data_IF_182214515526
#
_entry.id   IF_182214515526
#
_cell.length_a   1.000
_cell.length_b   1.000
_cell.length_c   1.000
_cell.angle_alpha   90.00
_cell.angle_beta   90.00
_cell.angle_gamma   90.00
#
_symmetry.space_group_name_H-M   'P 1'
#
loop_
_entity.id
_entity.type
_entity.pdbx_description
1 polymer ?
#
# COMPACT_ATOMS: atom_id res chain seq x y z
N UNK A 1 53.42 8.53 -29.26
CA UNK A 1 52.31 7.88 -28.23
C UNK A 1 51.41 9.08 -27.66
N UNK A 2 50.67 9.17 -27.99
CA UNK A 2 49.68 10.48 -27.55
C UNK A 2 48.68 9.69 -26.74
N UNK A 3 48.05 9.27 -25.06
CA UNK A 3 47.51 8.96 -24.93
C UNK A 3 45.91 9.77 -24.61
N UNK A 4 44.68 9.48 -25.58
CA UNK A 4 43.54 10.21 -25.60
C UNK A 4 43.02 9.69 -24.56
N UNK A 5 42.69 10.22 -23.57
CA UNK A 5 41.37 10.14 -22.47
C UNK A 5 40.46 10.47 -22.92
N UNK A 6 39.50 9.24 -23.30
CA UNK A 6 38.22 9.26 -23.75
C UNK A 6 37.42 10.00 -22.06
N UNK A 7 36.67 10.84 -22.07
CA UNK A 7 35.73 11.43 -21.20
C UNK A 7 34.48 10.27 -21.21
N UNK A 8 34.71 9.83 -19.76
CA UNK A 8 33.56 8.49 -19.26
C UNK A 8 32.65 9.93 -19.73
N UNK A 9 31.37 9.91 -20.41
CA UNK A 9 30.25 10.57 -20.28
C UNK A 9 29.57 9.62 -19.53
N UNK A 10 28.88 9.75 -18.41
CA UNK A 10 27.84 8.81 -18.11
C UNK A 10 26.52 10.05 -17.99
N UNK A 11 26.22 9.94 -19.26
CA UNK A 11 24.75 9.86 -19.15
C UNK A 11 23.64 9.17 -18.63
N UNK A 12 23.64 10.23 -17.03
CA UNK A 12 22.11 9.87 -16.28
C UNK A 12 21.61 9.68 -17.45
N UNK A 13 20.92 8.57 -17.34
CA UNK A 13 19.56 8.74 -17.54
C UNK A 13 19.05 8.90 -16.69
N UNK A 14 18.06 10.27 -17.39
CA UNK A 14 17.09 11.03 -16.75
C UNK A 14 16.08 9.47 -15.81
N UNK A 15 15.91 9.64 -14.37
CA UNK A 15 14.47 8.52 -14.79
C UNK A 15 13.49 9.33 -15.27
N UNK A 16 12.81 8.37 -15.82
CA UNK A 16 11.77 8.13 -16.78
C UNK A 16 10.92 8.87 -15.82
N UNK A 17 10.15 9.89 -15.84
CA UNK A 17 9.03 10.70 -15.01
C UNK A 17 7.64 9.79 -15.02
N UNK A 18 7.70 8.69 -14.90
CA UNK A 18 6.78 7.59 -14.34
C UNK A 18 6.83 7.25 -12.98
N UNK A 19 6.96 8.03 -12.15
CA UNK A 19 6.59 8.23 -10.96
C UNK A 19 5.36 7.96 -10.62
N UNK A 20 4.25 6.82 -10.35
CA UNK A 20 2.65 7.42 -10.62
C UNK A 20 2.30 8.09 -9.69
N UNK A 21 1.99 8.92 -9.92
CA UNK A 21 1.45 10.39 -9.59
C UNK A 21 0.43 9.54 -8.69
N UNK A 22 0.11 9.63 -7.52
CA UNK A 22 -1.16 9.35 -6.75
C UNK A 22 -2.43 11.03 -7.36
N UNK A 23 -3.36 10.43 -8.32
CA UNK A 23 -4.61 11.24 -8.97
C UNK A 23 -5.45 11.77 -7.88
N UNK A 24 -4.89 12.96 -7.71
CA UNK A 24 -6.42 14.02 -6.64
C UNK A 24 -7.42 13.98 -7.46
N UNK A 25 -8.44 13.45 -6.71
CA UNK A 25 -9.98 13.62 -7.45
C UNK A 25 -10.29 14.98 -7.66
N UNK A 26 -10.79 15.91 -8.60
CA UNK A 26 -11.26 16.63 -8.99
C UNK A 26 -12.83 16.55 -9.27
N UNK A 27 -13.46 17.84 -8.52
CA UNK A 27 -14.79 18.08 -8.57
C UNK A 27 -15.16 18.53 -9.42
N UNK A 28 -16.27 18.51 -10.59
CA UNK A 28 -16.31 19.22 -11.79
C UNK A 28 -17.80 19.37 -11.73
N UNK A 29 -18.67 20.10 -12.81
CA UNK A 29 -19.70 20.64 -12.55
C UNK A 29 -20.54 19.34 -13.36
N UNK A 30 -20.52 18.23 -14.03
CA UNK A 30 -21.00 17.19 -14.21
C UNK A 30 -20.61 15.62 -13.56
N UNK A 31 -19.75 15.83 -12.68
CA UNK A 31 -19.51 14.66 -12.02
C UNK A 31 -17.68 14.72 -10.92
N UNK A 32 -17.09 14.00 -11.43
CA UNK A 32 -15.91 13.53 -10.38
C UNK A 32 -14.79 12.77 -11.48
N UNK A 33 -13.47 13.81 -11.57
CA UNK A 33 -12.53 13.01 -12.34
C UNK A 33 -11.73 12.31 -11.45
N UNK A 34 -11.79 10.90 -11.66
CA UNK A 34 -10.83 10.00 -10.65
C UNK A 34 -9.76 9.63 -11.22
N UNK A 35 -9.28 9.60 -12.63
CA UNK A 35 -7.82 9.04 -13.32
C UNK A 35 -7.91 10.94 -14.58
N UNK A 36 -7.00 10.01 -14.88
CA UNK A 36 -6.05 11.34 -16.36
C UNK A 36 -6.09 10.87 -17.46
N UNK A 37 -5.78 9.64 -17.10
CA UNK A 37 -5.90 8.41 -18.43
C UNK A 37 -7.33 8.30 -19.04
N UNK A 38 -7.81 8.17 -20.29
CA UNK A 38 -8.95 7.47 -20.91
C UNK A 38 -8.79 5.81 -20.93
N UNK A 39 -7.85 5.78 -20.78
CA UNK A 39 -8.06 3.44 -20.30
C UNK A 39 -7.78 3.27 -19.31
N UNK A 40 -8.51 2.53 -18.76
CA UNK A 40 -8.89 2.08 -17.73
C UNK A 40 -7.40 1.09 -17.38
N UNK A 41 -7.09 1.38 -15.94
CA UNK A 41 -5.62 0.83 -15.69
C UNK A 41 -5.29 -0.62 -15.33
N UNK A 42 -4.34 -1.70 -15.73
CA UNK A 42 -4.55 -2.84 -15.80
C UNK A 42 -4.30 -3.26 -14.44
N UNK A 43 -4.69 -3.66 -13.72
CA UNK A 43 -4.32 -4.22 -12.27
C UNK A 43 -3.01 -5.65 -12.19
N UNK A 44 -1.85 -5.34 -11.53
CA UNK A 44 -1.07 -6.04 -11.51
C UNK A 44 -1.52 -7.66 -11.53
N UNK A 45 -0.02 -8.40 -12.07
CA UNK A 45 -0.36 -10.14 -12.03
C UNK A 45 0.56 -10.49 -11.00
N UNK A 46 -0.54 -10.87 -9.61
CA UNK A 46 0.13 -11.56 -8.61
C UNK A 46 -0.07 -12.89 -8.68
N UNK A 47 0.90 -14.19 -8.72
CA UNK A 47 1.02 -15.44 -8.38
C UNK A 47 0.71 -16.08 -7.42
N UNK A 48 0.34 -17.22 -7.18
CA UNK A 48 0.66 -18.32 -6.37
C UNK A 48 1.46 -18.40 -5.48
N UNK A 49 2.34 -18.69 -4.81
CA UNK A 49 3.92 -18.58 -4.11
C UNK A 49 3.72 -19.28 -2.55
N UNK A 50 4.81 -20.17 -2.81
CA UNK A 50 4.84 -21.17 -1.70
C UNK A 50 5.94 -20.33 -0.47
N UNK A 51 5.25 -19.95 0.70
CA UNK A 51 5.81 -19.79 1.73
C UNK A 51 7.40 -20.66 1.91
N UNK A 52 8.16 -19.37 2.27
CA UNK A 52 9.76 -20.32 3.09
C UNK A 52 9.61 -20.00 4.47
N UNK A 53 10.16 -20.93 4.84
CA UNK A 53 10.42 -20.94 6.36
C UNK A 53 11.63 -19.96 6.55
N UNK A 54 11.08 -18.79 7.53
CA UNK A 54 12.15 -17.73 8.21
C UNK A 54 13.48 -18.15 8.64
N UNK A 55 14.55 -18.08 8.20
CA UNK A 55 15.70 -18.18 8.64
C UNK A 55 15.65 -17.71 10.77
N UNK A 56 16.02 -18.67 11.46
CA UNK A 56 16.16 -18.03 12.47
C UNK A 56 17.17 -16.92 12.69
N UNK A 57 17.28 -16.13 12.96
CA UNK A 57 18.18 -15.05 13.74
C UNK A 57 18.33 -14.87 14.39
N UNK A 58 20.33 -15.28 14.73
CA UNK A 58 21.03 -15.38 15.96
C UNK A 58 21.19 -14.09 16.72
N UNK A 59 21.14 -13.34 15.90
CA UNK A 59 21.81 -12.31 16.61
C UNK A 59 20.55 -10.92 16.63
N UNK A 60 20.78 -10.39 18.27
CA UNK A 60 19.83 -9.22 18.27
C UNK A 60 19.49 -8.31 17.21
N UNK A 61 20.71 -7.68 16.84
CA UNK A 61 21.15 -6.80 15.86
C UNK A 61 20.14 -7.08 14.52
N UNK A 62 20.15 -8.42 13.86
CA UNK A 62 19.25 -9.26 13.17
C UNK A 62 18.06 -8.50 13.27
N UNK A 63 17.90 -9.44 14.35
CA UNK A 63 16.13 -9.39 14.82
C UNK A 63 15.32 -7.64 14.50
N UNK A 64 16.41 -6.68 15.28
CA UNK A 64 15.98 -5.32 15.23
C UNK A 64 16.12 -4.83 13.78
N UNK A 65 16.46 -5.02 12.43
CA UNK A 65 16.75 -5.04 11.45
C UNK A 65 15.40 -5.50 10.55
N UNK A 66 15.29 -6.70 11.03
CA UNK A 66 13.99 -7.67 10.37
C UNK A 66 12.56 -6.95 10.60
N UNK A 67 12.30 -6.27 11.65
CA UNK A 67 11.09 -5.04 12.33
C UNK A 67 10.71 -4.37 11.14
N UNK A 68 11.80 -4.05 10.15
CA UNK A 68 11.23 -3.50 9.04
C UNK A 68 10.99 -4.09 7.02
N UNK A 69 11.28 -5.45 7.49
CA UNK A 69 11.29 -6.11 6.42
C UNK A 69 9.42 -5.98 6.12
N UNK A 70 9.56 -5.79 4.70
CA UNK A 70 8.37 -5.92 3.85
C UNK A 70 7.24 -4.49 4.29
N UNK A 71 8.36 -3.77 5.15
CA UNK A 71 7.96 -2.24 5.10
C UNK A 71 8.56 -1.53 4.42
N UNK A 72 9.93 -1.37 4.85
CA UNK A 72 10.69 -0.26 4.19
C UNK A 72 11.92 -0.50 3.34
N UNK A 73 12.00 -2.53 3.92
CA UNK A 73 13.15 -3.22 2.96
C UNK A 73 12.04 -4.06 2.19
N UNK A 74 12.35 -4.22 1.14
CA UNK A 74 11.73 -4.71 0.03
C UNK A 74 12.74 -6.63 0.16
N UNK A 75 11.85 -7.07 0.49
CA UNK A 75 11.79 -8.88 0.56
C UNK A 75 10.69 -9.40 -0.16
N UNK A 76 11.66 -10.46 -1.14
CA UNK A 76 10.99 -11.61 -2.09
C UNK A 76 9.80 -12.02 -1.46
N UNK A 77 8.97 -12.24 -2.18
CA UNK A 77 7.66 -12.58 -2.11
C UNK A 77 7.38 -13.78 -0.62
N UNK A 78 8.25 -14.83 -1.25
CA UNK A 78 8.46 -16.08 -0.31
C UNK A 78 8.95 -15.63 1.22
N UNK A 79 9.35 -14.37 1.34
CA UNK A 79 9.87 -14.03 3.39
C UNK A 79 8.68 -13.26 3.07
N UNK A 80 7.96 -12.48 2.68
CA UNK A 80 7.30 -11.26 2.57
C UNK A 80 5.09 -11.92 3.15
N UNK A 81 4.77 -12.35 4.21
CA UNK A 81 3.47 -13.20 4.09
C UNK A 81 2.53 -12.05 3.92
N UNK A 82 2.68 -11.67 5.05
CA UNK A 82 1.70 -10.33 5.29
C UNK A 82 1.65 -9.42 4.10
N UNK A 83 3.13 -8.96 3.84
CA UNK A 83 2.68 -7.79 2.87
C UNK A 83 2.11 -8.50 1.77
N UNK A 84 2.65 -9.30 1.06
CA UNK A 84 2.55 -10.33 0.08
C UNK A 84 0.63 -10.33 -0.21
N UNK A 85 0.29 -11.21 0.83
CA UNK A 85 -1.14 -11.29 0.73
C UNK A 85 -2.27 -9.83 0.65
N UNK A 86 -1.51 -9.08 1.50
CA UNK A 86 -2.40 -7.75 1.79
C UNK A 86 -2.18 -6.50 0.22
N UNK A 87 -1.12 -7.13 -0.48
CA UNK A 87 -0.90 -6.20 -1.80
C UNK A 87 -1.64 -7.22 -2.48
N UNK A 88 -2.03 -8.74 -2.76
CA UNK A 88 -2.52 -9.42 -3.85
C UNK A 88 -4.02 -9.45 -3.31
N UNK A 89 -4.32 -9.13 -2.01
CA UNK A 89 -5.95 -8.77 -2.26
C UNK A 89 -6.49 -7.51 -2.18
N UNK A 90 -5.31 -6.39 -1.90
CA UNK A 90 -5.62 -4.79 -2.53
C UNK A 90 -5.24 -4.50 -4.25
N UNK A 91 -5.04 -5.40 -4.59
CA UNK A 91 -4.45 -5.15 -6.32
C UNK A 91 -5.82 -4.56 -7.01
N UNK A 92 -6.93 -4.90 -7.17
CA UNK A 92 -7.83 -4.81 -7.43
C UNK A 92 -8.49 -3.56 -6.80
N UNK A 93 -8.21 -3.38 -5.39
CA UNK A 93 -9.02 -2.03 -4.95
C UNK A 93 -9.25 -0.89 -5.49
N UNK A 94 -9.99 -0.64 -6.53
CA UNK A 94 -9.74 0.36 -6.76
C UNK A 94 -9.41 0.48 -8.26
N UNK A 95 -10.31 -0.30 -8.68
CA UNK A 95 -10.71 -0.40 -10.11
C UNK A 95 -11.62 0.21 -10.86
N UNK A 96 -11.63 0.84 -12.13
CA UNK A 96 -12.94 1.32 -12.88
C UNK A 96 -14.03 0.10 -12.25
N UNK A 97 -13.84 -0.60 -12.96
CA UNK A 97 -14.43 -2.58 -13.05
C UNK A 97 -15.29 -2.11 -11.42
N UNK A 98 -14.87 -1.67 -10.47
CA UNK A 98 -16.20 -1.51 -8.92
C UNK A 98 -17.30 -0.79 -9.53
N UNK A 99 -17.32 0.07 -10.62
CA UNK A 99 -18.74 0.89 -10.95
C UNK A 99 -19.56 0.17 -11.96
N UNK A 100 -19.04 -0.76 -12.58
CA UNK A 100 -19.63 -1.23 -13.69
C UNK A 100 -20.01 -3.08 -13.51
N UNK A 101 -19.71 -3.13 -12.54
CA UNK A 101 -19.47 -4.89 -12.00
C UNK A 101 -20.07 -5.21 -10.36
N UNK A 102 -21.24 -5.68 -10.33
CA UNK A 102 -21.36 -5.63 -8.93
C UNK A 102 -20.96 -7.20 -8.11
N UNK A 103 -20.73 -8.11 -9.07
CA UNK A 103 -20.04 -9.48 -8.59
C UNK A 103 -18.72 -8.96 -8.50
N UNK A 104 -18.07 -8.14 -9.28
CA UNK A 104 -16.44 -7.76 -9.12
C UNK A 104 -16.62 -6.77 -7.98
N UNK A 105 -17.70 -6.22 -7.57
CA UNK A 105 -17.89 -4.95 -6.37
C UNK A 105 -17.71 -6.04 -4.92
N UNK A 106 -18.53 -7.07 -5.05
CA UNK A 106 -19.04 -8.05 -3.95
C UNK A 106 -17.31 -8.91 -3.34
N UNK A 107 -16.85 -9.07 -4.61
CA UNK A 107 -15.31 -9.24 -4.56
C UNK A 107 -14.59 -8.71 -4.25
N UNK A 108 -14.25 -7.54 -4.42
CA UNK A 108 -13.70 -6.72 -3.52
C UNK A 108 -13.96 -6.40 -2.46
N UNK A 109 -15.19 -6.29 -1.79
CA UNK A 109 -15.15 -6.07 -0.31
C UNK A 109 -14.88 -7.71 0.56
N UNK A 110 -14.65 -8.70 -0.18
CA UNK A 110 -14.54 -9.79 0.50
C UNK A 110 -12.63 -9.61 0.84
N UNK A 111 -12.08 -9.12 -0.28
CA UNK A 111 -10.43 -8.72 -0.72
C UNK A 111 -10.22 -7.66 0.55
N UNK A 112 -10.95 -6.68 0.64
CA UNK A 112 -10.74 -5.71 1.46
C UNK A 112 -10.78 -6.58 2.88
N UNK A 113 -11.81 -7.15 3.45
CA UNK A 113 -12.26 -8.28 4.01
C UNK A 113 -10.65 -8.93 4.67
N UNK A 114 -10.21 -9.83 3.84
CA UNK A 114 -9.26 -10.82 3.96
C UNK A 114 -8.23 -9.82 4.43
N UNK A 115 -7.95 -8.88 3.77
CA UNK A 115 -6.69 -7.70 3.74
C UNK A 115 -6.55 -7.34 5.43
N UNK A 116 -7.91 -6.98 6.07
CA UNK A 116 -8.20 -6.64 7.37
C UNK A 116 -7.72 -7.66 8.07
N UNK A 117 -8.08 -8.74 8.03
CA UNK A 117 -7.56 -9.84 8.54
C UNK A 117 -6.17 -10.25 8.39
N UNK A 118 -5.78 -10.39 7.61
CA UNK A 118 -4.11 -10.04 7.36
C UNK A 118 -3.32 -9.15 8.10
N UNK A 119 -3.68 -8.00 8.16
CA UNK A 119 -3.17 -7.02 8.76
C UNK A 119 -3.04 -7.28 10.52
N UNK A 120 -4.28 -7.65 10.66
CA UNK A 120 -4.62 -8.19 12.22
C UNK A 120 -3.55 -9.06 13.03
N UNK A 121 -3.67 -9.95 12.11
CA UNK A 121 -2.57 -10.75 12.70
C UNK A 121 -0.99 -10.92 12.21
N UNK A 122 -0.99 -9.74 11.03
CA UNK A 122 0.79 -9.28 11.05
C UNK A 122 0.60 -8.15 12.18
N UNK A 123 0.11 -7.38 12.64
CA UNK A 123 -0.09 -6.44 14.01
C UNK A 123 0.33 -6.94 15.26
N UNK A 124 -0.59 -8.65 15.74
CA UNK A 124 -0.35 -9.21 16.95
C UNK A 124 1.38 -10.08 16.31
N UNK A 125 1.54 -10.38 15.29
CA UNK A 125 2.95 -10.82 15.47
C UNK A 125 3.87 -9.70 15.42
N UNK A 126 3.89 -8.97 14.96
CA UNK A 126 5.26 -7.29 15.25
C UNK A 126 4.88 -6.87 16.93
N UNK A 127 3.60 -7.12 17.32
CA UNK A 127 3.70 -6.32 18.57
C UNK A 127 4.36 -7.80 19.34
N UNK A 128 4.60 -9.29 19.25
CA UNK A 128 4.68 -9.82 19.77
C UNK A 128 6.37 -9.95 19.95
N UNK A 129 6.63 -9.46 18.13
CA UNK A 129 8.27 -9.11 18.25
C UNK A 129 9.06 -8.36 19.13
N UNK A 130 8.10 -6.94 18.91
CA UNK A 130 8.50 -5.63 19.52
C UNK A 130 8.49 -6.12 21.39
N UNK A 131 7.71 -6.85 21.64
CA UNK A 131 7.79 -7.30 23.45
C UNK A 131 9.20 -8.04 23.46
N UNK A 132 9.52 -9.04 22.93
CA UNK A 132 10.89 -10.10 22.58
C UNK A 132 11.92 -9.36 22.69
N UNK A 133 11.85 -8.16 21.70
CA UNK A 133 12.91 -7.20 21.44
C UNK A 133 13.21 -6.53 22.86
N UNK A 134 12.18 -6.42 23.18
CA UNK A 134 12.20 -4.49 24.97
C UNK A 134 12.43 -5.93 25.92
N UNK A 135 11.97 -6.76 25.83
CA UNK A 135 12.73 -7.99 27.23
C UNK A 135 14.50 -8.32 26.81
N UNK A 136 14.59 -8.32 25.66
CA UNK A 136 15.67 -9.05 25.59
C UNK A 136 17.10 -7.97 25.46
N UNK A 137 16.91 -6.86 24.40
CA UNK A 137 17.55 -5.43 24.84
C UNK A 137 18.18 -5.31 26.56
N UNK A 138 17.25 -5.67 27.41
CA UNK A 138 17.09 -5.42 29.27
C UNK A 138 17.99 -6.08 29.62
N UNK A 139 17.59 -7.74 29.39
CA UNK A 139 18.90 -8.56 29.33
C UNK A 139 20.02 -8.71 28.87
N UNK A 140 20.56 -8.37 27.64
CA UNK A 140 22.13 -8.57 26.69
C UNK A 140 22.73 -6.93 27.60
N UNK A 141 22.41 -6.15 28.16
CA UNK A 141 22.70 -4.69 27.65
C UNK A 141 23.08 -4.27 26.27
N UNK A 142 22.28 -4.05 25.92
CA UNK A 142 22.57 -3.90 23.89
C UNK A 142 22.73 -2.32 24.15
N UNK A 143 23.74 -2.41 22.83
CA UNK A 143 24.65 -0.96 23.21
C UNK A 143 23.78 0.29 22.36
N UNK A 144 23.85 0.89 22.72
CA UNK A 144 23.40 2.56 22.41
C UNK A 144 23.26 2.58 20.76
N UNK A 145 23.71 1.91 19.84
CA UNK A 145 23.80 2.14 18.39
C UNK A 145 22.42 1.17 18.61
N UNK A 146 22.53 -0.34 19.00
CA UNK A 146 21.55 -1.19 18.67
C UNK A 146 20.01 -0.38 18.96
N UNK A 147 20.35 -0.30 20.35
CA UNK A 147 18.58 0.71 21.01
C UNK A 147 18.10 1.76 20.22
N UNK A 148 19.27 2.49 19.46
CA UNK A 148 18.53 3.95 18.83
C UNK A 148 18.23 3.39 17.53
N UNK A 149 18.54 2.51 16.96
CA UNK A 149 18.21 1.66 15.62
C UNK A 149 16.56 0.45 16.22
N UNK A 150 17.01 0.15 16.63
CA UNK A 150 15.63 -0.68 17.48
C UNK A 150 14.27 0.65 17.76
N UNK A 151 13.97 1.79 18.40
CA UNK A 151 13.44 2.66 18.67
C UNK A 151 13.20 3.18 17.10
N UNK A 152 14.07 3.58 16.36
CA UNK A 152 13.45 3.80 14.64
C UNK A 152 12.76 2.91 14.00
N UNK A 153 12.82 1.72 14.05
CA UNK A 153 12.31 0.71 13.88
C UNK A 153 10.59 0.84 14.08
N UNK A 154 10.87 0.59 15.44
CA UNK A 154 9.74 0.71 16.39
C UNK A 154 8.79 1.23 15.78
N UNK A 155 8.99 3.16 15.88
CA UNK A 155 8.29 4.25 15.48
C UNK A 155 7.75 4.07 13.85
N UNK A 156 8.61 3.62 12.79
CA UNK A 156 8.39 3.69 11.22
C UNK A 156 7.39 2.14 11.38
N UNK A 157 7.38 1.07 11.69
CA UNK A 157 6.59 0.03 11.84
C UNK A 157 5.12 -0.10 12.71
N UNK A 158 5.12 1.08 13.69
CA UNK A 158 3.82 1.52 13.96
C UNK A 158 3.50 2.48 13.23
N UNK A 159 3.97 3.71 12.79
CA UNK A 159 3.25 4.36 11.89
C UNK A 159 2.77 3.79 10.26
N UNK A 160 3.46 2.54 9.57
CA UNK A 160 3.22 1.74 8.91
C UNK A 160 2.18 0.97 9.26
N UNK A 161 1.49 0.91 10.33
CA UNK A 161 0.65 -0.24 11.03
C UNK A 161 -0.72 0.83 11.12
N UNK A 162 -0.58 1.87 11.54
CA UNK A 162 -1.57 3.28 11.44
C UNK A 162 -2.31 3.53 9.53
N UNK A 163 -0.64 3.78 8.87
CA UNK A 163 -1.49 4.05 7.64
C UNK A 163 -2.07 3.20 6.66
N UNK A 164 -1.93 1.65 7.18
CA UNK A 164 -1.94 0.24 6.30
C UNK A 164 -3.46 0.51 6.90
N UNK A 165 -4.03 1.03 7.99
CA UNK A 165 -4.95 0.38 8.46
C UNK A 165 -5.92 1.08 7.89
N UNK A 166 -5.62 2.53 7.76
CA UNK A 166 -6.27 3.90 7.35
C UNK A 166 -6.47 3.49 5.74
N UNK A 167 -5.61 3.01 5.02
CA UNK A 167 -5.45 2.93 3.94
C UNK A 167 -6.96 1.63 3.33
N UNK A 168 -6.72 0.47 4.02
CA UNK A 168 -7.75 -0.72 3.99
C UNK A 168 -9.10 0.15 4.34
N UNK A 169 -9.31 1.09 5.28
CA UNK A 169 -10.38 0.96 5.72
C UNK A 169 -11.33 2.31 5.04
N UNK A 170 -10.39 3.06 4.28
CA UNK A 170 -10.79 4.04 3.28
C UNK A 170 -11.22 3.41 2.10
N UNK A 171 -10.96 2.48 1.51
CA UNK A 171 -11.14 1.28 0.68
C UNK A 171 -12.59 0.98 1.05
N UNK A 172 -12.66 -0.14 1.75
CA UNK A 172 -13.83 -0.77 3.03
C UNK A 172 -15.23 0.27 2.56
N UNK A 173 -14.82 1.56 2.71
CA UNK A 173 -15.86 2.46 3.06
C UNK A 173 -16.29 3.14 1.79
N UNK A 174 -15.45 3.06 0.71
CA UNK A 174 -15.99 3.80 -0.41
C UNK A 174 -16.22 2.44 -1.24
N UNK A 175 -15.97 1.39 -1.05
CA UNK A 175 -16.59 -0.14 -1.68
C UNK A 175 -18.19 -0.45 -1.21
N UNK A 176 -18.55 -0.61 0.09
CA UNK A 176 -19.56 -0.22 0.85
C UNK A 176 -20.49 0.96 0.05
N UNK A 177 -20.05 2.21 0.23
CA UNK A 177 -20.64 3.04 -0.21
C UNK A 177 -21.25 2.72 -1.46
N UNK A 178 -20.95 2.30 -2.68
CA UNK A 178 -20.84 1.97 -4.17
C UNK A 178 -21.73 0.91 -4.06
N UNK A 179 -21.79 -0.25 -3.11
CA UNK A 179 -22.51 -1.35 -3.11
C UNK A 179 -24.05 -0.89 -2.79
N UNK A 180 -24.01 0.20 -1.61
CA UNK A 180 -25.80 0.23 -1.27
C UNK A 180 -26.37 1.41 -1.98
N UNK A 181 -25.89 2.15 -2.90
CA UNK A 181 -25.62 3.29 -3.81
C UNK A 181 -25.80 2.78 -5.22
N UNK A 182 -26.60 1.47 -5.45
CA UNK A 182 -25.74 1.29 -7.53
C UNK A 182 -26.58 2.25 -8.03
N UNK A 183 -27.96 2.69 -7.86
CA UNK A 183 -28.72 3.49 -8.67
C UNK A 183 -27.95 4.84 -8.93
N UNK A 184 -27.09 5.67 -8.00
CA UNK A 184 -26.64 6.69 -7.83
C UNK A 184 -25.60 7.19 -8.73
N UNK A 185 -24.81 6.23 -9.38
CA UNK A 185 -24.09 6.76 -10.34
C UNK A 185 -23.60 6.07 -11.24
N UNK A 186 -22.45 6.76 -12.29
CA UNK A 186 -22.37 5.93 -13.84
C UNK A 186 -20.89 6.25 -13.96
N UNK A 187 -19.98 5.44 -14.72
CA UNK A 187 -18.46 5.62 -14.71
C UNK A 187 -18.81 5.76 -16.33
N UNK A 188 -18.16 7.42 -16.35
CA UNK A 188 -17.85 7.85 -17.98
C UNK A 188 -16.45 7.70 -17.88
N UNK A 189 -15.63 6.64 -17.66
CA UNK A 189 -14.22 7.21 -17.45
C UNK A 189 -13.27 7.77 -18.45
N UNK A 190 -12.48 8.95 -17.94
CA UNK A 190 -12.15 8.44 -15.97
C UNK A 190 -13.38 9.80 -15.25
N UNK A 191 -14.42 9.66 -15.53
CA UNK A 191 -15.47 10.21 -14.22
C UNK A 191 -16.43 9.75 -14.40
N UNK A 192 -16.92 9.78 -12.84
CA UNK A 192 -18.05 9.20 -11.92
C UNK A 192 -19.03 10.13 -12.27
N UNK A 193 -20.01 9.97 -12.98
CA UNK A 193 -21.00 11.03 -12.90
C UNK A 193 -22.30 10.67 -11.86
N UNK A 194 -23.04 11.44 -11.19
CA UNK A 194 -24.07 11.16 -9.57
C UNK A 194 -25.41 11.72 -10.88
N UNK A 195 -26.15 11.12 -10.32
CA UNK A 195 -27.67 11.08 -10.67
C UNK A 195 -28.27 12.61 -9.30
N UNK A 196 -27.70 12.44 -8.22
CA UNK A 196 -27.74 13.92 -7.08
C UNK A 196 -26.91 14.33 -6.68
N UNK A 197 -26.98 15.70 -6.66
CA UNK A 197 -26.12 16.59 -6.44
C UNK A 197 -24.99 15.97 -4.93
N UNK A 198 -26.07 15.78 -3.42
CA UNK A 198 -25.84 15.11 -2.03
C UNK A 198 -24.56 14.47 -2.29
N UNK A 199 -24.92 13.06 -3.01
CA UNK A 199 -24.16 11.94 -3.23
C UNK A 199 -22.71 11.90 -3.68
N UNK A 200 -22.42 12.95 -5.18
CA UNK A 200 -21.98 12.98 -5.33
C UNK A 200 -20.61 13.81 -4.42
N UNK A 201 -20.97 14.73 -3.52
CA UNK A 201 -20.10 15.59 -2.35
C UNK A 201 -19.32 14.56 -1.50
N UNK A 202 -20.35 13.87 -1.14
CA UNK A 202 -20.36 12.50 -0.17
C UNK A 202 -18.82 11.62 -0.55
N UNK A 203 -19.25 10.80 -1.79
CA UNK A 203 -18.54 10.38 -2.68
C UNK A 203 -17.26 10.78 -2.80
N UNK A 204 -17.24 12.32 -3.34
CA UNK A 204 -16.04 12.75 -3.63
C UNK A 204 -14.87 12.84 -2.48
N UNK A 205 -15.56 13.03 -1.09
CA UNK A 205 -15.13 13.15 0.27
C UNK A 205 -14.36 11.53 0.49
N UNK A 206 -15.13 10.37 0.11
CA UNK A 206 -14.70 9.50 0.60
C UNK A 206 -13.57 8.86 -0.62
N UNK A 207 -13.37 9.35 -1.39
CA UNK A 207 -12.35 9.35 -2.64
C UNK A 207 -11.15 10.21 -2.63
N UNK A 208 -11.30 11.35 -1.75
CA UNK A 208 -10.01 12.20 -1.33
C UNK A 208 -9.59 11.56 -0.09
N UNK A 209 -10.32 11.25 0.71
CA UNK A 209 -9.62 10.37 1.63
C UNK A 209 -8.82 8.93 1.89
N UNK A 210 -9.59 8.47 0.43
CA UNK A 210 -8.83 6.96 0.43
C UNK A 210 -7.40 7.51 -0.65
N UNK A 211 -7.47 8.78 -1.27
CA UNK A 211 -6.02 9.21 -2.29
C UNK A 211 -4.82 9.35 -1.46
N UNK A 212 -5.49 10.48 0.00
CA UNK A 212 -4.61 10.44 1.15
C UNK A 212 -3.76 9.74 1.38
N UNK A 213 -4.75 8.22 2.01
CA UNK A 213 -4.47 7.22 2.49
C UNK A 213 -3.54 6.40 1.82
N UNK A 214 -3.87 6.32 0.23
CA UNK A 214 -2.80 5.68 -0.65
C UNK A 214 -1.52 6.51 -0.83
N UNK A 215 -1.88 7.81 -0.44
CA UNK A 215 -0.30 8.31 -0.51
C UNK A 215 0.49 8.36 0.49
N UNK A 216 -0.28 8.27 1.56
CA UNK A 216 1.00 7.80 2.80
C UNK A 216 1.32 6.28 2.69
N UNK A 217 0.62 4.59 2.38
CA UNK A 217 0.93 4.37 2.33
C UNK A 217 2.17 3.81 1.10
N UNK A 218 2.14 4.86 0.05
CA UNK A 218 2.71 4.40 -1.01
C UNK A 218 4.61 4.98 -0.65
N UNK A 219 4.53 5.62 0.29
CA UNK A 219 5.74 5.56 1.10
C UNK A 219 6.39 4.88 1.99
N UNK A 220 5.97 3.46 1.71
CA UNK A 220 6.48 2.39 1.90
C UNK A 220 7.23 1.86 0.98
N UNK A 221 8.12 1.35 0.67
CA UNK A 221 9.08 0.73 -0.73
C UNK A 221 8.00 -0.69 -0.77
N UNK A 222 8.19 -1.28 -0.38
CA UNK A 222 6.94 -2.27 -0.53
C UNK A 222 5.44 -1.95 -1.29
N UNK A 223 4.74 -1.06 -0.78
CA UNK A 223 3.69 -0.26 -1.25
C UNK A 223 3.46 0.09 -2.36
N UNK A 224 4.51 0.92 -2.34
CA UNK A 224 4.75 1.99 -3.47
C UNK A 224 4.34 2.15 -4.77
N UNK A 225 4.08 0.40 -5.53
CA UNK A 225 3.74 0.07 -6.66
C UNK A 225 2.42 -0.80 -6.46
N UNK A 226 1.93 -0.44 -5.82
CA UNK A 226 0.13 -0.70 -5.43
C UNK A 226 -0.32 0.19 -6.26
N UNK A 227 -1.32 0.27 -6.79
CA UNK A 227 -1.92 1.07 -8.49
C UNK A 227 -3.38 1.18 -7.88
N UNK A 228 -3.63 2.52 -8.26
CA UNK A 228 -4.92 3.52 -8.49
C UNK A 228 -5.34 4.00 -7.36
#
# INVERSE_FOLDING_TARGET
MMIATVPCVVKAQSPSDDDPTVIMPRMESDGILIDDDLTPPVAPRFVEIQYLKPKELSSLTERVSKLIYGVDIDVAPEYDMYGYEIRRYMVEVGNPQIYKDRDFLKKQIINVRKAKVVLKFWQQDIDQQMKDLDMEMDKQNASSSIRTAYRQNKTKVRSFMVDMTAWIDSNERLINYLYSREDLYYLDYPKVGFIRPPERIEYYNMLRVRQINLIEIRKYRAFNLMVY
#
